data_IF_108499684754
#
_entry.id   IF_108499684754
#
_cell.length_a   1.000
_cell.length_b   1.000
_cell.length_c   1.000
_cell.angle_alpha   90.00
_cell.angle_beta   90.00
_cell.angle_gamma   90.00
#
_symmetry.space_group_name_H-M   'P 1'
#
loop_
_entity.id
_entity.type
_entity.pdbx_description
1 polymer ?
#
# COMPACT_ATOMS: atom_id res chain seq x y z
N UNK A 1 10.90 2.67 -24.92
CA UNK A 1 11.67 2.44 -23.70
C UNK A 1 11.37 3.83 -23.04
N UNK A 2 10.34 4.28 -22.26
CA UNK A 2 10.38 5.26 -21.23
C UNK A 2 11.58 4.66 -20.38
N UNK A 3 12.65 5.68 -19.90
CA UNK A 3 13.90 5.17 -19.14
C UNK A 3 12.87 5.53 -17.56
N UNK A 4 12.35 4.35 -17.36
CA UNK A 4 12.33 4.17 -15.62
C UNK A 4 13.71 4.57 -15.13
N UNK A 5 13.35 5.31 -13.64
CA UNK A 5 14.85 5.54 -12.92
C UNK A 5 14.58 4.71 -12.05
N UNK A 6 13.34 4.16 -11.29
CA UNK A 6 13.01 2.82 -10.41
C UNK A 6 12.75 1.74 -11.00
N UNK A 7 13.53 0.42 -10.81
CA UNK A 7 13.01 -0.57 -10.99
C UNK A 7 11.84 -1.51 -10.01
N UNK A 8 10.80 -1.14 -8.70
CA UNK A 8 9.88 -1.50 -8.30
C UNK A 8 8.99 -2.19 -9.24
N UNK A 9 8.30 -2.78 -8.46
CA UNK A 9 7.07 -3.78 -9.02
C UNK A 9 5.62 -3.12 -9.45
N UNK A 10 4.89 -3.50 -9.90
CA UNK A 10 3.51 -2.47 -9.80
C UNK A 10 3.17 -2.62 -8.16
N UNK A 11 3.36 -3.39 -7.69
CA UNK A 11 2.67 -3.65 -6.24
C UNK A 11 2.89 -2.20 -5.25
N UNK A 12 4.96 -2.58 -5.61
CA UNK A 12 5.41 -1.60 -4.90
C UNK A 12 5.38 -0.35 -5.02
N UNK A 13 4.74 0.39 -6.23
CA UNK A 13 4.48 1.55 -6.99
C UNK A 13 3.14 2.04 -6.19
N UNK A 14 2.40 1.14 -6.38
CA UNK A 14 1.01 1.64 -5.80
C UNK A 14 0.63 1.26 -4.37
N UNK A 15 1.71 0.74 -3.36
CA UNK A 15 1.78 1.01 -2.09
C UNK A 15 3.10 2.03 -1.63
N UNK A 16 3.59 2.36 -2.03
CA UNK A 16 4.07 3.75 -2.30
C UNK A 16 3.42 4.73 -2.86
N UNK A 17 2.63 4.82 -3.64
CA UNK A 17 1.57 5.46 -4.16
C UNK A 17 0.57 6.33 -2.60
N UNK A 18 0.38 4.76 -2.12
CA UNK A 18 -0.81 4.82 -1.32
C UNK A 18 0.13 5.96 0.26
N UNK A 19 1.02 5.66 0.21
CA UNK A 19 1.57 6.39 1.44
C UNK A 19 2.04 7.97 1.26
N UNK A 20 2.33 7.96 -0.11
CA UNK A 20 2.84 9.71 -0.56
C UNK A 20 1.55 10.29 -0.42
N UNK A 21 0.57 10.16 -0.31
CA UNK A 21 -0.85 10.55 -0.73
C UNK A 21 -0.93 10.63 0.54
N UNK A 22 -0.71 9.58 1.34
CA UNK A 22 -1.27 10.21 3.02
C UNK A 22 -0.30 11.24 3.67
N UNK A 23 1.24 11.40 2.88
CA UNK A 23 2.11 12.52 3.25
C UNK A 23 1.79 13.28 2.53
N UNK A 24 1.02 13.98 1.56
CA UNK A 24 0.60 15.11 0.97
C UNK A 24 -0.61 15.79 1.70
N UNK A 25 -1.40 14.76 3.00
CA UNK A 25 -2.56 15.21 2.97
C UNK A 25 -2.19 15.63 4.57
N UNK A 26 -1.21 14.74 5.24
CA UNK A 26 -0.89 14.85 6.68
C UNK A 26 0.49 15.89 7.30
N UNK A 27 0.92 16.14 6.04
CA UNK A 27 2.39 16.41 5.91
C UNK A 27 2.22 17.68 5.21
N UNK A 28 1.64 18.79 5.43
CA UNK A 28 1.71 20.38 4.60
C UNK A 28 2.77 20.78 3.87
N UNK A 29 3.66 20.54 4.84
CA UNK A 29 5.21 21.56 4.60
C UNK A 29 5.69 20.67 3.17
N UNK A 30 5.86 19.98 3.06
CA UNK A 30 6.19 19.40 1.41
C UNK A 30 5.47 18.85 1.06
N UNK A 31 4.40 19.75 0.34
CA UNK A 31 3.21 18.91 -0.76
C UNK A 31 3.51 19.17 -1.89
N UNK A 32 4.27 20.54 -2.27
CA UNK A 32 5.27 19.95 -3.84
C UNK A 32 5.89 19.09 -3.93
N UNK A 33 6.89 18.47 -3.01
CA UNK A 33 7.45 17.40 -3.39
C UNK A 33 7.15 16.06 -3.08
N UNK A 34 5.69 16.02 -2.27
CA UNK A 34 4.84 15.06 -2.27
C UNK A 34 4.12 14.68 -3.81
N UNK A 35 3.39 15.82 -3.87
CA UNK A 35 2.99 15.94 -5.76
C UNK A 35 3.59 15.44 -6.65
N UNK A 36 5.15 16.31 -6.98
CA UNK A 36 6.53 15.42 -7.50
C UNK A 36 6.34 13.99 -7.41
N UNK A 37 6.35 13.53 -6.28
CA UNK A 37 6.73 12.58 -6.48
C UNK A 37 5.66 11.55 -7.06
N UNK A 38 4.18 11.47 -6.35
CA UNK A 38 3.01 11.40 -6.84
C UNK A 38 3.02 11.12 -8.44
N UNK A 39 3.39 12.13 -9.07
CA UNK A 39 3.08 12.19 -10.85
C UNK A 39 4.48 11.28 -11.12
N UNK A 40 5.51 11.13 -10.47
CA UNK A 40 6.57 10.34 -10.82
C UNK A 40 5.82 8.76 -10.64
N UNK A 41 5.07 8.55 -9.97
CA UNK A 41 4.62 7.17 -9.62
C UNK A 41 3.91 6.81 -10.57
N UNK A 42 2.64 7.76 -11.04
CA UNK A 42 1.64 7.83 -11.85
C UNK A 42 2.26 7.08 -13.30
N UNK A 43 3.26 7.95 -13.19
CA UNK A 43 3.71 7.97 -14.84
C UNK A 43 4.13 6.69 -14.74
N UNK A 44 4.81 5.82 -14.08
CA UNK A 44 6.15 4.74 -13.46
C UNK A 44 4.31 3.73 -13.84
N UNK A 45 3.43 3.79 -13.05
CA UNK A 45 2.50 2.78 -13.25
C UNK A 45 1.98 2.72 -14.83
N UNK A 46 1.49 3.80 -15.13
CA UNK A 46 0.98 3.82 -16.82
C UNK A 46 1.82 3.44 -17.39
N UNK A 47 3.26 3.30 -17.19
CA UNK A 47 4.19 2.95 -18.42
C UNK A 47 4.25 1.35 -18.15
N UNK A 48 4.08 0.88 -16.80
CA UNK A 48 4.10 -0.63 -16.53
C UNK A 48 2.50 -1.20 -17.25
N UNK A 49 1.30 -0.30 -16.46
CA UNK A 49 0.22 -1.37 -17.47
C UNK A 49 0.14 -1.34 -18.79
N UNK A 50 0.66 -0.33 -19.31
CA UNK A 50 0.40 0.48 -21.06
C UNK A 50 2.20 -1.19 -21.77
N UNK A 51 3.35 -0.86 -20.78
CA UNK A 51 4.13 -1.66 -21.91
C UNK A 51 3.85 -3.01 -21.46
N UNK A 52 3.31 -4.00 -20.48
CA UNK A 52 3.13 -4.97 -20.46
C UNK A 52 1.46 -5.36 -20.50
N UNK A 53 1.00 -4.59 -21.30
CA UNK A 53 -0.39 -4.77 -21.43
C UNK A 53 -1.27 -5.17 -20.25
N UNK A 54 -1.32 -4.93 -19.11
CA UNK A 54 -1.84 -5.14 -18.02
C UNK A 54 -3.49 -4.75 -17.73
N UNK A 55 -4.31 -5.31 -17.74
CA UNK A 55 -5.64 -5.32 -17.92
C UNK A 55 -5.95 -4.85 -16.21
N UNK A 56 -6.11 -4.33 -15.22
CA UNK A 56 -6.87 -4.34 -14.08
C UNK A 56 -8.29 -5.00 -13.98
N UNK A 57 -8.49 -5.91 -13.19
CA UNK A 57 -9.73 -6.44 -12.66
C UNK A 57 -10.44 -5.97 -11.45
N UNK A 58 -11.67 -6.29 -11.24
CA UNK A 58 -12.22 -6.08 -9.91
C UNK A 58 -11.53 -6.54 -8.80
N UNK A 59 -10.86 -7.71 -8.66
CA UNK A 59 -10.08 -7.97 -7.89
C UNK A 59 -9.29 -6.92 -7.32
N UNK A 60 -8.61 -6.80 -8.23
CA UNK A 60 -7.42 -5.61 -8.54
C UNK A 60 -7.64 -4.21 -7.48
N UNK A 61 -8.85 -3.75 -8.56
CA UNK A 61 -8.72 -2.73 -7.64
C UNK A 61 -9.58 -2.69 -6.26
N UNK A 62 -10.06 -4.03 -5.72
CA UNK A 62 -10.35 -4.34 -4.38
C UNK A 62 -9.07 -4.13 -3.68
N UNK A 63 -8.14 -5.09 -4.55
CA UNK A 63 -6.36 -4.98 -3.31
C UNK A 63 -6.04 -3.91 -3.29
N UNK A 64 -6.57 -3.11 -4.03
CA UNK A 64 -5.58 -1.24 -3.79
C UNK A 64 -6.33 -0.47 -2.77
N UNK A 65 -7.69 -1.04 -2.66
CA UNK A 65 -8.53 0.06 -1.77
C UNK A 65 -8.16 -0.96 -0.22
N UNK A 66 -7.84 -2.25 0.02
CA UNK A 66 -7.88 -2.57 1.16
C UNK A 66 -5.93 -2.04 1.37
N UNK A 67 -5.09 -2.45 0.59
CA UNK A 67 -3.87 -1.71 0.59
C UNK A 67 -3.55 -0.40 1.39
N UNK A 68 -4.76 0.39 0.53
CA UNK A 68 -4.88 1.55 0.75
C UNK A 68 -5.03 2.06 2.27
N UNK A 69 -6.68 1.12 2.60
CA UNK A 69 -6.73 1.54 4.01
C UNK A 69 -6.13 1.11 4.97
N UNK A 70 -5.69 -0.55 5.03
CA UNK A 70 -4.45 -0.98 5.78
C UNK A 70 -2.96 0.22 5.79
N UNK A 71 -2.65 0.97 4.83
CA UNK A 71 -2.10 2.14 4.97
C UNK A 71 -1.95 3.42 5.95
N UNK A 72 -3.45 3.68 5.69
CA UNK A 72 -3.94 4.74 6.31
C UNK A 72 -4.26 4.22 7.95
N UNK A 73 -5.04 3.30 8.33
CA UNK A 73 -4.48 2.76 10.00
C UNK A 73 -3.37 2.49 10.24
N UNK A 74 -2.07 2.03 9.60
CA UNK A 74 -0.77 2.04 10.22
C UNK A 74 -0.25 2.84 10.40
N UNK A 75 -0.95 4.26 9.31
CA UNK A 75 -0.30 5.56 9.72
C UNK A 75 -0.90 6.28 11.30
N UNK A 76 -2.23 6.13 11.13
CA UNK A 76 -3.06 6.26 12.23
C UNK A 76 -2.09 6.17 13.85
N UNK A 77 -2.12 4.55 13.81
CA UNK A 77 -1.28 4.15 14.77
C UNK A 77 0.12 4.59 14.99
N UNK A 78 0.77 4.16 14.19
CA UNK A 78 2.46 5.08 14.26
C UNK A 78 2.53 6.64 15.02
N UNK A 79 1.20 7.03 14.20
CA UNK A 79 1.74 8.62 14.26
C UNK A 79 0.93 8.87 16.03
N UNK A 80 0.20 8.41 16.56
CA UNK A 80 -0.48 8.39 17.85
C UNK A 80 0.76 7.99 18.60
N UNK A 81 1.33 6.70 18.40
CA UNK A 81 2.48 6.25 19.06
C UNK A 81 3.29 7.51 19.44
N UNK A 82 4.26 8.05 17.90
CA UNK A 82 4.84 8.80 17.95
C UNK A 82 4.42 10.12 18.93
N UNK A 83 4.08 10.55 18.97
CA UNK A 83 3.11 11.86 19.73
C UNK A 83 2.78 11.54 21.68
N UNK A 84 2.41 9.90 21.46
CA UNK A 84 2.20 9.69 23.27
C UNK A 84 1.03 9.58 23.63
N UNK A 85 0.16 9.20 22.56
CA UNK A 85 -1.27 9.01 22.46
C UNK A 85 -1.48 7.75 22.74
N UNK A 86 -1.99 7.33 23.88
CA UNK A 86 -2.31 6.21 23.88
C UNK A 86 -4.00 5.66 23.85
N UNK A 87 -4.53 6.50 23.57
CA UNK A 87 -6.10 6.37 24.10
C UNK A 87 -6.45 5.80 21.70
N UNK A 88 -7.00 4.33 21.77
CA UNK A 88 -7.01 4.40 20.38
C UNK A 88 -5.37 3.79 19.55
N UNK A 89 -4.81 4.01 20.17
CA UNK A 89 -3.47 3.06 19.84
C UNK A 89 -3.31 1.92 19.75
N UNK A 90 -3.17 1.34 18.52
CA UNK A 90 -2.60 -0.33 18.78
C UNK A 90 -1.68 -0.76 17.86
N UNK A 91 -0.30 -0.50 18.34
CA UNK A 91 0.86 -1.03 17.70
C UNK A 91 1.09 -2.62 17.53
N UNK A 92 -0.25 -3.39 18.81
CA UNK A 92 0.03 -4.99 17.81
C UNK A 92 -0.91 -5.31 16.86
N UNK A 93 -2.07 -4.33 16.61
CA UNK A 93 -2.76 -4.14 15.48
C UNK A 93 -1.49 -3.86 14.45
N UNK A 94 -0.70 -2.88 14.23
CA UNK A 94 -0.21 -2.61 13.07
C UNK A 94 0.73 -3.76 12.57
N UNK A 95 1.40 -4.67 13.31
CA UNK A 95 2.22 -5.45 13.11
C UNK A 95 0.92 -6.63 12.04
N UNK A 96 0.28 -6.75 12.42
CA UNK A 96 -0.95 -7.88 11.95
C UNK A 96 -1.35 -6.77 10.07
N UNK A 97 -2.01 -5.91 10.53
CA UNK A 97 -2.00 -4.94 9.25
C UNK A 97 -1.09 -4.88 8.23
N UNK A 98 0.37 -5.18 8.70
CA UNK A 98 1.52 -5.22 7.44
C UNK A 98 1.28 -6.49 7.12
N UNK A 99 1.14 -7.97 7.50
CA UNK A 99 0.42 -8.69 6.89
C UNK A 99 -1.31 -8.57 5.88
N UNK A 100 -1.84 -8.22 6.30
CA UNK A 100 -3.05 -7.56 5.29
C UNK A 100 -2.56 -6.89 4.31
N UNK A 101 -1.74 -6.14 4.30
CA UNK A 101 -0.96 -4.88 3.50
C UNK A 101 -0.43 -5.79 2.60
N UNK A 102 1.15 -6.65 3.02
CA UNK A 102 1.77 -7.70 2.01
C UNK A 102 0.92 -8.73 1.38
N UNK A 103 -0.50 -9.17 1.79
CA UNK A 103 -1.51 -9.78 1.08
C UNK A 103 -2.09 -9.13 0.09
N UNK A 104 -2.50 -7.98 -0.16
CA UNK A 104 -2.83 -6.78 -0.82
C UNK A 104 -1.90 -6.84 -1.72
N UNK A 105 -0.91 -6.22 -1.31
CA UNK A 105 0.41 -6.00 -2.66
C UNK A 105 0.83 -7.67 -3.56
N UNK A 106 0.85 -8.32 -2.80
CA UNK A 106 0.68 -9.90 -3.60
C UNK A 106 -0.42 -10.03 -4.43
N UNK A 107 -1.35 -9.65 -4.35
CA UNK A 107 -3.20 -9.65 -5.31
C UNK A 107 -2.43 -8.69 -6.55
N UNK A 108 -2.08 -7.41 -5.97
CA UNK A 108 -1.79 -6.47 -7.41
C UNK A 108 -0.47 -7.02 -7.77
N UNK A 109 0.66 -7.77 -7.42
CA UNK A 109 1.80 -8.35 -8.41
C UNK A 109 1.18 -9.22 -9.38
N UNK A 110 -0.16 -10.05 -8.86
CA UNK A 110 -0.54 -11.00 -9.41
C UNK A 110 -0.67 -10.79 -10.97
N UNK A 111 -1.68 -9.31 -11.06
CA UNK A 111 -1.49 -9.41 -12.71
C UNK A 111 -0.35 -9.00 -13.13
N UNK A 112 0.44 -7.93 -12.89
CA UNK A 112 2.12 -7.85 -13.26
C UNK A 112 2.82 -8.80 -13.36
N UNK A 113 2.67 -9.97 -13.11
CA UNK A 113 3.52 -11.29 -12.53
C UNK A 113 4.94 -10.97 -11.58
N UNK A 114 5.86 -11.83 -12.06
CA UNK A 114 6.99 -11.25 -11.31
C UNK A 114 7.71 -11.88 -9.74
N UNK A 115 7.79 -11.37 -8.63
CA UNK A 115 8.35 -11.22 -7.82
C UNK A 115 7.35 -11.16 -6.89
N UNK A 116 6.77 -12.00 -5.86
CA UNK A 116 5.93 -11.42 -4.76
C UNK A 116 6.91 -11.90 -3.02
N UNK A 117 6.14 -10.98 -2.34
CA UNK A 117 6.54 -11.31 -0.83
C UNK A 117 6.08 -12.22 0.10
N UNK A 118 6.52 -13.01 0.14
CA UNK A 118 6.10 -14.11 1.34
C UNK A 118 6.40 -13.43 2.84
N UNK A 119 6.81 -12.63 2.74
CA UNK A 119 6.20 -12.14 4.78
C UNK A 119 4.95 -12.02 5.02
N UNK A 120 5.11 -13.63 6.35
CA UNK A 120 4.00 -13.54 6.79
C UNK A 120 3.93 -12.92 8.09
N UNK A 121 3.32 -12.12 8.34
CA UNK A 121 2.63 -11.09 9.56
C UNK A 121 1.48 -11.93 10.05
N UNK A 122 0.90 -12.69 11.25
CA UNK A 122 0.50 -13.39 10.96
C UNK A 122 -0.65 -12.12 12.17
N UNK A 123 -2.41 -12.06 12.09
CA UNK A 123 -2.89 -11.07 12.77
C UNK A 123 -2.76 -12.27 14.27
N UNK A 124 -2.80 -11.04 15.40
CA UNK A 124 -3.47 -11.69 16.54
C UNK A 124 -4.71 -12.21 17.12
N UNK A 125 -4.89 -13.24 17.72
CA UNK A 125 -6.02 -13.56 18.08
C UNK A 125 -7.48 -12.63 18.26
N UNK A 126 -6.76 -11.34 18.60
CA UNK A 126 -8.23 -10.19 19.33
C UNK A 126 -8.05 -9.65 17.88
N UNK A 127 -7.46 -9.88 16.87
CA UNK A 127 -7.64 -8.66 15.96
C UNK A 127 -7.92 -9.72 14.30
N UNK A 128 -8.85 -11.04 14.88
CA UNK A 128 -9.15 -11.98 13.51
C UNK A 128 -10.15 -11.30 12.75
N UNK A 129 -11.19 -10.46 13.26
CA UNK A 129 -12.14 -9.82 12.24
C UNK A 129 -11.67 -8.57 11.65
N UNK A 130 -10.36 -8.39 11.70
CA UNK A 130 -9.69 -7.08 10.44
C UNK A 130 -9.24 -8.40 8.75
N UNK A 131 -9.37 -9.34 9.30
CA UNK A 131 -9.02 -10.37 8.05
C UNK A 131 -9.86 -10.01 7.09
N UNK A 132 -9.40 -10.42 5.97
CA UNK A 132 -10.17 -10.10 4.46
C UNK A 132 -10.50 -11.07 4.04
N UNK A 133 -11.68 -11.21 3.97
CA UNK A 133 -12.79 -12.23 2.80
C UNK A 133 -12.31 -12.02 1.94
N UNK A 134 -11.19 -12.77 1.25
CA UNK A 134 -10.67 -12.33 -0.41
C UNK A 134 -11.25 -13.29 -1.34
N UNK A 135 -11.81 -14.76 -0.83
CA UNK A 135 -12.71 -15.50 -1.75
C UNK A 135 -14.33 -16.31 -1.53
N UNK A 136 -14.76 -14.77 -1.06
CA UNK A 136 -16.25 -14.81 -0.77
C UNK A 136 -16.91 -14.17 -1.99
#
# INVERSE_FOLDING_TARGET
>A
MTDRKYLPTLSELVDRLSIVQLKEVFISDHKEEYAQEISDIVHDIDAILSDENIILDGNTIRAIIVLSQMNLHIWHNESNYRKGIKDGNNLELTHGLNGIRNTAKNKIQETAGGRKDYKIDCLAAEFKDWDISWSA
#
